data_IF_199051603751
#
_entry.id   IF_199051603751
#
_cell.length_a   1.000
_cell.length_b   1.000
_cell.length_c   1.000
_cell.angle_alpha   90.00
_cell.angle_beta   90.00
_cell.angle_gamma   90.00
#
_symmetry.space_group_name_H-M   'P 1'
#
loop_
_entity.id
_entity.type
_entity.pdbx_description
1 polymer ?
#
# COMPACT_ATOMS: atom_id res chain seq x y z
N UNK A 1 3.09 6.53 24.22
CA UNK A 1 3.14 7.43 23.84
C UNK A 1 2.56 8.10 22.50
N UNK A 2 1.43 8.78 22.26
CA UNK A 2 1.13 9.66 22.13
C UNK A 2 1.57 10.47 20.61
N UNK A 3 1.19 9.98 19.09
CA UNK A 3 2.03 9.83 17.77
C UNK A 3 1.36 12.01 17.97
N UNK A 4 3.19 12.87 17.83
CA UNK A 4 2.85 13.95 18.27
C UNK A 4 1.88 14.06 16.49
N UNK A 5 0.87 15.39 16.62
CA UNK A 5 0.04 15.18 15.55
C UNK A 5 1.27 15.84 13.86
N UNK A 6 1.01 14.79 13.13
CA UNK A 6 1.68 15.04 12.08
C UNK A 6 1.14 16.53 11.55
N UNK A 7 2.41 17.03 11.13
CA UNK A 7 1.96 19.01 10.30
C UNK A 7 1.45 18.58 8.86
N UNK A 8 -0.03 19.19 9.08
CA UNK A 8 -0.66 18.66 8.02
C UNK A 8 0.00 18.93 6.63
N UNK A 9 0.95 20.08 6.80
CA UNK A 9 1.54 20.09 4.75
C UNK A 9 2.16 19.30 4.97
N UNK A 10 2.76 18.12 5.48
CA UNK A 10 3.55 17.51 5.03
C UNK A 10 3.06 15.67 5.39
N UNK A 11 1.40 15.72 4.90
CA UNK A 11 0.99 14.28 5.30
C UNK A 11 -0.11 14.32 4.03
N UNK A 12 -0.34 13.10 3.68
CA UNK A 12 -1.77 13.12 2.80
C UNK A 12 -2.54 12.20 3.68
N UNK A 13 -3.53 12.07 3.60
CA UNK A 13 -4.01 11.08 4.27
C UNK A 13 -5.28 10.81 3.76
N UNK A 14 -5.74 9.33 3.80
CA UNK A 14 -6.52 8.97 3.53
C UNK A 14 -7.45 7.96 4.22
N UNK A 15 -8.91 8.50 4.78
CA UNK A 15 -9.93 8.11 5.92
C UNK A 15 -10.72 7.45 5.42
N UNK A 16 -10.90 6.60 4.39
CA UNK A 16 -11.60 5.81 3.86
C UNK A 16 -11.59 5.30 2.53
N UNK A 17 -11.79 3.73 2.29
CA UNK A 17 -11.12 3.16 1.16
C UNK A 17 -12.58 2.89 0.05
N UNK A 18 -11.99 3.58 -0.96
CA UNK A 18 -12.74 3.06 -2.15
C UNK A 18 -12.33 2.04 -2.95
N UNK A 19 -12.69 1.33 -3.90
CA UNK A 19 -12.26 0.20 -4.39
C UNK A 19 -12.50 0.71 -6.16
N UNK A 20 -13.49 1.48 -6.94
CA UNK A 20 -13.12 2.69 -7.65
C UNK A 20 -11.79 3.39 -7.67
N UNK A 21 -11.41 3.94 -6.23
CA UNK A 21 -10.36 5.14 -6.14
C UNK A 21 -8.98 4.32 -5.83
N UNK A 22 -9.20 3.48 -5.88
CA UNK A 22 -7.64 1.91 -5.33
C UNK A 22 -6.54 2.33 -6.45
N UNK A 23 -7.07 2.43 -7.35
CA UNK A 23 -5.30 2.28 -8.51
C UNK A 23 -4.99 4.05 -8.37
N UNK A 24 -5.61 4.89 -8.19
CA UNK A 24 -5.06 6.48 -8.32
C UNK A 24 -4.31 6.45 -7.10
N UNK A 25 -5.05 5.99 -5.58
CA UNK A 25 -4.58 5.76 -4.71
C UNK A 25 -3.44 4.98 -4.37
N UNK A 26 -2.98 3.62 -5.03
CA UNK A 26 -1.64 3.48 -5.12
C UNK A 26 -0.62 4.12 -5.59
N UNK A 27 -1.07 5.27 -6.97
CA UNK A 27 -0.54 6.04 -7.67
C UNK A 27 0.26 7.27 -6.46
N UNK A 28 -0.63 7.37 -5.67
CA UNK A 28 -0.67 8.79 -4.75
C UNK A 28 0.16 8.34 -3.72
N UNK A 29 0.32 7.23 -3.16
CA UNK A 29 0.57 6.53 -1.82
C UNK A 29 1.75 6.12 -2.29
N UNK A 30 2.31 6.06 -3.24
CA UNK A 30 4.15 5.63 -3.88
C UNK A 30 5.07 6.06 -3.26
N UNK A 31 6.08 4.72 -2.73
CA UNK A 31 7.18 5.19 -2.35
C UNK A 31 8.19 4.93 -2.83
N UNK A 32 9.51 5.60 -2.68
CA UNK A 32 10.65 5.50 -3.90
C UNK A 32 11.83 6.25 -3.24
N UNK A 33 13.14 5.69 -3.54
CA UNK A 33 14.36 6.00 -2.78
C UNK A 33 15.45 6.10 -4.00
N UNK A 34 14.93 6.74 -5.05
CA UNK A 34 15.97 6.34 -6.42
C UNK A 34 16.58 5.42 -7.00
N UNK A 35 16.26 4.19 -6.23
CA UNK A 35 17.02 2.74 -6.46
C UNK A 35 15.78 1.79 -6.82
N UNK A 36 14.90 1.77 -6.02
CA UNK A 36 13.38 0.75 -6.26
C UNK A 36 12.24 1.85 -5.92
N UNK A 37 11.14 1.70 -6.64
CA UNK A 37 9.84 2.52 -6.28
C UNK A 37 8.56 1.61 -6.39
N UNK A 38 7.69 2.09 -5.27
CA UNK A 38 6.42 0.93 -4.95
C UNK A 38 5.31 1.75 -5.00
N UNK A 39 4.65 1.39 -6.32
CA UNK A 39 2.94 1.64 -5.81
C UNK A 39 2.88 1.74 -4.05
N UNK A 40 1.73 2.46 -4.02
CA UNK A 40 0.93 2.35 -2.47
C UNK A 40 -0.14 1.36 -2.39
N UNK A 41 0.58 0.07 -2.33
CA UNK A 41 -0.63 -1.19 -2.69
C UNK A 41 -0.89 -1.48 -1.35
N UNK A 42 -1.96 -2.10 -0.71
CA UNK A 42 -2.72 -2.79 -0.19
C UNK A 42 -1.65 -4.14 0.34
N UNK A 43 -0.82 -4.07 1.17
CA UNK A 43 -0.11 -5.39 2.02
C UNK A 43 -0.90 -6.65 1.44
N UNK A 44 -2.16 -7.04 1.37
CA UNK A 44 -2.87 -7.93 1.58
C UNK A 44 -3.20 -8.46 -0.07
N UNK A 45 -3.17 -7.89 -0.54
CA UNK A 45 -3.79 -7.49 -2.26
C UNK A 45 -5.11 -7.38 -1.96
N UNK A 46 -5.43 -6.49 -2.90
CA UNK A 46 -6.77 -6.21 -3.53
C UNK A 46 -7.46 -6.51 -5.36
N UNK A 47 -8.27 -7.30 -5.66
CA UNK A 47 -8.48 -7.69 -6.85
C UNK A 47 -8.60 -6.84 -7.65
N UNK A 48 -9.36 -5.33 -7.42
CA UNK A 48 -9.19 -4.39 -7.95
C UNK A 48 -7.97 -3.63 -8.00
N UNK A 49 -6.98 -3.87 -7.30
CA UNK A 49 -5.59 -3.15 -7.16
C UNK A 49 -4.67 -3.24 -7.93
N UNK A 50 -3.16 -2.35 -8.76
CA UNK A 50 -2.64 -3.10 -9.46
C UNK A 50 -1.14 -2.60 -8.82
N UNK A 51 -0.47 -3.65 -8.37
CA UNK A 51 0.59 -3.44 -8.08
C UNK A 51 1.76 -3.45 -8.21
N UNK A 52 2.84 -2.90 -8.01
CA UNK A 52 3.63 -2.36 -9.19
C UNK A 52 5.24 -2.14 -8.39
N UNK A 53 6.21 -3.01 -8.58
CA UNK A 53 7.39 -2.51 -7.87
C UNK A 53 8.40 -2.55 -8.87
N UNK A 54 9.02 -1.36 -8.82
CA UNK A 54 10.43 -1.23 -9.99
C UNK A 54 11.86 -0.52 -9.61
N UNK A 55 12.59 -1.38 -10.42
CA UNK A 55 14.09 -1.31 -9.89
C UNK A 55 14.91 -0.39 -11.04
N UNK A 56 15.30 1.09 -10.97
CA UNK A 56 16.06 1.71 -11.91
C UNK A 56 16.70 0.84 -12.41
N UNK A 57 16.79 0.48 -13.76
CA UNK A 57 18.04 0.11 -15.11
C UNK A 57 17.38 -1.50 -15.39
N UNK A 58 16.37 -1.50 -15.26
CA UNK A 58 15.68 -3.16 -15.10
C UNK A 58 14.63 -2.60 -16.25
N UNK A 59 14.79 -2.94 -17.67
CA UNK A 59 14.13 -2.66 -18.85
C UNK A 59 14.02 -3.60 -19.41
N UNK A 60 12.74 -3.83 -19.91
CA UNK A 60 12.39 -4.93 -20.94
C UNK A 60 11.30 -4.48 -22.12
N UNK A 61 11.87 -5.34 -23.28
CA UNK A 61 11.23 -4.13 -24.59
C UNK A 61 10.28 -5.51 -24.89
N UNK A 62 10.08 -6.41 -24.21
CA UNK A 62 8.83 -7.78 -24.66
C UNK A 62 8.52 -7.85 -26.11
N UNK A 63 7.70 -7.97 -26.57
CA UNK A 63 7.47 -7.65 -27.58
C UNK A 63 7.10 -6.33 -28.78
N UNK A 64 7.18 -5.27 -27.65
CA UNK A 64 7.28 -3.96 -28.07
C UNK A 64 8.34 -3.49 -28.85
N UNK A 65 8.17 -1.85 -29.35
CA UNK A 65 9.26 -1.02 -30.11
C UNK A 65 10.10 -0.44 -29.20
N UNK A 66 10.05 -0.53 -27.66
CA UNK A 66 10.58 0.74 -27.00
C UNK A 66 10.69 0.29 -25.13
N UNK A 67 11.73 -0.27 -25.00
CA UNK A 67 12.34 -0.89 -23.67
C UNK A 67 11.04 -0.04 -22.47
N UNK A 68 10.54 -0.89 -21.45
CA UNK A 68 9.59 -0.40 -20.60
C UNK A 68 10.40 -0.91 -19.29
N UNK A 69 10.55 0.01 -17.93
CA UNK A 69 10.42 -0.47 -17.16
C UNK A 69 9.72 -1.69 -16.42
N UNK A 70 10.27 -2.96 -15.84
CA UNK A 70 10.07 -4.05 -15.60
C UNK A 70 9.42 -3.88 -14.30
N UNK A 71 7.92 -4.24 -14.15
CA UNK A 71 7.36 -4.79 -12.75
C UNK A 71 7.77 -5.83 -12.45
N UNK A 72 8.60 -6.20 -11.24
CA UNK A 72 9.10 -7.09 -10.64
C UNK A 72 8.10 -7.70 -9.52
N UNK A 73 8.82 -9.24 -9.51
CA UNK A 73 7.78 -9.42 -8.21
C UNK A 73 7.18 -8.83 -7.04
N UNK A 74 6.04 -8.68 -6.32
CA UNK A 74 5.72 -8.02 -5.37
C UNK A 74 6.57 -7.87 -4.00
N UNK A 75 7.66 -7.45 -3.66
CA UNK A 75 8.05 -8.29 -2.01
C UNK A 75 7.33 -8.40 -1.14
N UNK A 76 6.30 -6.83 -0.93
CA UNK A 76 5.08 -6.72 0.22
C UNK A 76 4.06 -7.78 0.13
N UNK A 77 3.69 -8.52 -0.31
CA UNK A 77 2.54 -9.53 -0.30
C UNK A 77 2.93 -10.00 0.86
N UNK A 78 1.79 -10.03 2.20
CA UNK A 78 1.17 -10.29 3.29
C UNK A 78 -0.01 -10.69 3.48
N UNK A 79 -0.57 -12.15 3.03
CA UNK A 79 -1.75 -12.51 3.96
C UNK A 79 -1.82 -13.21 4.78
N UNK A 80 -3.02 -12.73 5.73
CA UNK A 80 -3.08 -12.70 6.93
C UNK A 80 -4.59 -13.62 7.29
N UNK A 81 -4.80 -14.89 7.53
CA UNK A 81 -5.75 -15.85 7.29
C UNK A 81 -6.25 -15.78 9.01
N UNK A 82 -7.80 -15.42 9.53
CA UNK A 82 -8.24 -15.93 10.05
C UNK A 82 -9.45 -16.47 10.04
N UNK A 83 -9.66 -17.94 10.77
CA UNK A 83 -11.25 -18.87 10.23
C UNK A 83 -11.13 -19.25 9.38
N UNK A 84 -9.96 -19.45 8.07
CA UNK A 84 -10.17 -20.20 6.93
C UNK A 84 -10.41 -18.38 6.21
N UNK A 85 -10.39 -17.15 6.53
CA UNK A 85 -10.76 -15.84 5.88
C UNK A 85 -10.10 -15.00 5.50
N UNK A 86 -9.35 -14.68 4.63
CA UNK A 86 -8.43 -13.48 4.71
C UNK A 86 -8.26 -12.02 4.86
N UNK A 87 -7.68 -11.50 5.98
CA UNK A 87 -7.86 -10.19 5.99
C UNK A 87 -7.58 -9.21 5.19
N UNK A 88 -9.02 -8.71 4.13
CA UNK A 88 -8.55 -8.17 3.43
C UNK A 88 -10.04 -7.48 2.52
N UNK A 89 -9.79 -6.36 1.97
CA UNK A 89 -11.27 -5.66 1.27
C UNK A 89 -12.19 -6.47 0.55
N UNK A 90 -11.60 -7.17 0.21
CA UNK A 90 -12.21 -8.61 -0.84
C UNK A 90 -13.04 -9.41 0.03
N UNK A 91 -12.54 -9.32 1.03
CA UNK A 91 -13.11 -10.96 1.97
C UNK A 91 -14.26 -10.58 3.17
N UNK A 92 -13.47 -9.14 4.33
CA UNK A 92 -14.31 -8.59 5.00
C UNK A 92 -14.85 -7.41 5.04
N UNK A 93 -15.15 -6.96 5.89
CA UNK A 93 -16.15 -5.54 6.22
C UNK A 93 -14.62 -4.72 6.71
N UNK A 94 -14.82 -3.53 5.81
CA UNK A 94 -13.46 -2.46 6.46
C UNK A 94 -14.10 -1.64 7.51
N UNK A 95 -14.22 -1.48 8.95
CA UNK A 95 -15.26 -0.09 9.57
C UNK A 95 -14.72 0.65 10.10
N UNK A 96 -13.14 0.58 9.53
CA UNK A 96 -12.09 1.94 10.32
C UNK A 96 -11.21 1.72 9.46
N UNK A 97 -10.49 2.85 9.14
CA UNK A 97 -9.64 2.91 7.76
C UNK A 97 -8.79 3.99 8.03
N UNK A 98 -7.41 4.44 7.97
CA UNK A 98 -6.73 5.31 7.73
C UNK A 98 -5.10 4.93 7.46
N UNK A 99 -4.91 5.28 5.98
CA UNK A 99 -3.30 6.13 5.79
C UNK A 99 -3.08 7.08 5.37
N UNK A 100 -1.99 7.13 5.92
CA UNK A 100 -0.46 8.02 5.89
C UNK A 100 0.75 8.15 5.09
N UNK A 101 0.37 9.23 4.26
CA UNK A 101 1.98 9.77 3.73
C UNK A 101 2.78 10.37 4.60
N UNK A 102 3.82 9.82 5.16
CA UNK A 102 4.31 11.10 6.08
C UNK A 102 5.62 11.50 4.68
N UNK A 103 5.45 12.80 4.58
CA UNK A 103 6.52 12.73 3.38
C UNK A 103 8.05 13.41 4.16
N UNK A 104 8.27 13.95 5.36
CA UNK A 104 9.28 14.19 6.45
C UNK A 104 10.13 12.80 6.40
N UNK A 105 9.09 11.86 6.51
CA UNK A 105 9.76 10.75 7.24
C UNK A 105 10.28 9.58 5.57
N UNK A 106 9.16 9.80 4.82
CA UNK A 106 9.65 9.27 3.61
C UNK A 106 8.47 7.93 4.10
N UNK A 107 7.88 7.82 4.71
CA UNK A 107 6.88 6.35 5.45
C UNK A 107 5.69 6.48 5.27
N UNK A 108 5.02 5.28 4.82
CA UNK A 108 3.50 4.68 4.37
C UNK A 108 3.05 4.19 5.69
N UNK A 109 2.55 4.61 6.49
CA UNK A 109 1.50 3.99 7.57
C UNK A 109 0.18 3.70 7.35
N UNK A 110 -0.57 2.44 7.86
CA UNK A 110 -2.03 2.28 7.63
C UNK A 110 -2.07 1.24 8.54
N UNK A 111 -3.54 2.04 8.95
CA UNK A 111 -4.33 0.79 10.21
C UNK A 111 -5.77 0.76 9.34
N UNK A 112 -6.36 -0.39 9.35
CA UNK A 112 -7.55 -0.86 9.41
C UNK A 112 -8.05 -1.97 10.00
N UNK A 113 -9.26 -1.48 10.44
CA UNK A 113 -10.23 -2.76 11.15
C UNK A 113 -11.22 -3.30 10.25
N UNK A 114 -10.85 -4.61 10.36
CA UNK A 114 -12.29 -5.18 9.52
C UNK A 114 -13.19 -5.96 10.39
N UNK A 115 -13.80 -6.58 9.95
CA UNK A 115 -14.93 -6.60 10.63
C UNK A 115 -15.24 -8.48 9.95
N UNK A 116 -15.68 -9.45 10.77
CA UNK A 116 -16.60 -10.37 10.06
C UNK A 116 -16.94 -11.20 11.26
N UNK A 117 -18.11 -11.87 11.02
CA UNK A 117 -18.56 -12.72 11.88
C UNK A 117 -18.61 -12.65 13.20
N UNK A 118 -19.01 -11.18 13.06
CA UNK A 118 -19.49 -10.38 14.84
C UNK A 118 -17.98 -10.09 15.69
N UNK A 119 -16.21 -9.95 14.95
CA UNK A 119 -15.35 -9.98 15.55
C UNK A 119 -14.54 -8.90 14.85
N UNK A 120 -13.46 -8.30 15.51
CA UNK A 120 -12.92 -6.79 14.78
C UNK A 120 -10.97 -7.83 14.80
N UNK A 121 -11.27 -7.80 13.70
CA UNK A 121 -9.25 -7.72 13.38
C UNK A 121 -8.88 -6.18 13.12
N UNK A 122 -8.07 -6.01 14.23
CA UNK A 122 -6.89 -4.45 13.88
C UNK A 122 -5.60 -5.34 12.75
N UNK A 123 -5.66 -4.35 11.82
CA UNK A 123 -4.36 -4.62 11.06
C UNK A 123 -3.64 -2.97 11.19
N UNK A 124 -2.19 -2.57 11.31
CA UNK A 124 -1.51 -1.81 11.39
C UNK A 124 0.19 -2.16 10.45
N UNK A 125 0.43 -1.57 9.94
CA UNK A 125 1.94 -1.34 8.90
C UNK A 125 2.70 -0.19 8.91
N UNK A 126 3.87 -0.16 8.59
CA UNK A 126 4.46 0.91 8.78
C UNK A 126 5.82 0.43 7.64
N UNK A 127 5.70 1.15 6.31
CA UNK A 127 6.90 0.76 5.40
C UNK A 127 7.76 1.90 4.71
N UNK A 128 8.88 2.08 4.59
CA UNK A 128 9.69 3.23 3.95
C UNK A 128 10.50 2.16 2.88
N UNK A 129 11.36 3.06 2.33
CA UNK A 129 12.21 2.57 1.27
C UNK A 129 13.56 2.75 1.74
N UNK A 130 14.55 2.47 2.25
CA UNK A 130 16.47 2.86 2.91
C UNK A 130 16.92 3.60 1.68
N UNK A 131 16.87 4.53 2.19
CA UNK A 131 17.61 5.66 1.27
C UNK A 131 19.56 5.97 1.55
N UNK A 132 20.22 4.94 2.45
CA UNK A 132 21.26 4.29 2.49
C UNK A 132 21.11 2.99 1.80
#
# INVERSE_FOLDING_TARGET
>A
MSPRPLAEDWAIFEDDISGEEIRFRETLFALGNGYIGVRGTLEEGYRGGYPGTYIAGIYDQGKGKAAEIVNIPNPLCLEIYVDGKKLSMDNMEIIEHRRVLDMKKATLSRHTVFAHAGKRYEYESLRFLSLR
#
